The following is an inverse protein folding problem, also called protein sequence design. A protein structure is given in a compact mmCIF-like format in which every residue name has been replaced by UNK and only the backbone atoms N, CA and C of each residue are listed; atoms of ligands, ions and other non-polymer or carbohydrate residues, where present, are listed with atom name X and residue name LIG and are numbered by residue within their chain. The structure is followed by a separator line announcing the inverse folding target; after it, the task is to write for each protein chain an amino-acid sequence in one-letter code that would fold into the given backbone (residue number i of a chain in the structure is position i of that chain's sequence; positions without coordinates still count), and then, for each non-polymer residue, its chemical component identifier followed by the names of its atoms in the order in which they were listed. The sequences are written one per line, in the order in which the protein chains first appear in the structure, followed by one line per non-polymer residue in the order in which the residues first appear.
data_IF_184258822872
#
_entry.id   IF_184258822872
#
_cell.length_a   1.000
_cell.length_b   1.000
_cell.length_c   1.000
_cell.angle_alpha   90.00
_cell.angle_beta   90.00
_cell.angle_gamma   90.00
#
_symmetry.space_group_name_H-M   'P 1'
#
loop_
_entity.id
_entity.type
_entity.pdbx_description
1 polymer ?
#
# COMPACT_ATOMS: atom_id res chain seq x y z
N UNK A 1 -30.13 9.58 4.97
CA UNK A 1 -29.60 9.75 3.69
C UNK A 1 -28.69 8.88 2.87
N UNK A 2 -29.38 8.53 1.81
CA UNK A 2 -28.73 7.42 0.99
C UNK A 2 -27.67 7.58 0.81
N UNK A 3 -26.37 6.75 0.91
CA UNK A 3 -25.13 6.68 1.07
C UNK A 3 -24.77 6.55 -1.17
N UNK A 4 -24.18 6.65 -1.63
CA UNK A 4 -23.75 7.17 -2.74
C UNK A 4 -22.79 6.27 -2.87
N UNK A 5 -22.62 5.15 -4.19
CA UNK A 5 -21.49 4.07 -4.61
C UNK A 5 -20.70 4.42 -5.32
N UNK A 6 -19.39 4.10 -5.20
CA UNK A 6 -17.95 4.82 -5.28
C UNK A 6 -17.14 3.89 -6.07
N UNK A 7 -16.57 4.19 -6.87
CA UNK A 7 -15.59 3.63 -8.04
C UNK A 7 -14.44 3.94 -8.66
N UNK A 8 -13.61 2.92 -8.62
CA UNK A 8 -12.18 3.26 -9.30
C UNK A 8 -12.39 3.50 -10.31
N UNK A 9 -11.55 4.92 -10.77
CA UNK A 9 -12.06 5.58 -12.66
C UNK A 9 -10.65 6.14 -13.06
N UNK A 10 -9.24 5.55 -12.08
CA UNK A 10 -8.03 6.18 -12.12
C UNK A 10 -7.43 5.13 -11.32
N UNK A 11 -5.78 4.51 -11.99
CA UNK A 11 -5.21 3.99 -11.33
C UNK A 11 -3.79 4.36 -11.57
N UNK A 12 -2.80 4.29 -10.75
CA UNK A 12 -1.52 5.17 -10.71
C UNK A 12 -0.38 4.56 -10.04
N UNK A 13 0.57 3.81 -10.44
CA UNK A 13 1.38 2.92 -8.99
C UNK A 13 2.78 3.41 -9.90
N UNK A 14 4.07 2.70 -8.69
CA UNK A 14 5.15 2.91 -8.58
C UNK A 14 5.48 2.12 -7.86
N UNK A 15 6.20 0.44 -8.11
CA UNK A 15 7.08 -0.33 -7.22
C UNK A 15 8.23 -0.80 -7.31
N UNK A 16 8.52 -1.55 -6.57
CA UNK A 16 10.16 -2.40 -6.82
C UNK A 16 10.02 -2.97 -8.12
N UNK A 17 9.05 -3.09 -8.61
CA UNK A 17 8.62 -3.83 -9.77
C UNK A 17 7.70 -4.02 -10.65
N UNK A 18 7.91 -2.49 -10.70
CA UNK A 18 6.94 -1.56 -12.00
C UNK A 18 6.96 -0.58 -11.78
N UNK A 19 7.58 0.36 -12.73
CA UNK A 19 6.94 2.03 -12.39
C UNK A 19 5.40 2.39 -13.20
N UNK A 20 4.87 1.96 -13.51
CA UNK A 20 3.08 2.05 -14.27
C UNK A 20 2.86 0.80 -13.55
N UNK A 21 1.18 0.97 -13.67
CA UNK A 21 0.39 -0.14 -13.24
C UNK A 21 0.72 -1.48 -14.31
N UNK A 22 0.39 -0.98 -15.36
CA UNK A 22 0.84 -2.43 -16.27
C UNK A 22 2.13 -3.03 -15.69
N UNK A 23 2.95 -2.39 -15.67
CA UNK A 23 4.26 -2.99 -15.37
C UNK A 23 4.29 -3.77 -14.39
N UNK A 24 3.44 -2.72 -13.09
CA UNK A 24 3.26 -3.96 -11.84
C UNK A 24 2.67 -5.11 -12.07
N UNK A 25 1.57 -4.96 -12.93
CA UNK A 25 0.28 -6.41 -12.97
C UNK A 25 1.42 -7.27 -13.57
N UNK A 26 1.83 -7.37 -14.70
CA UNK A 26 2.84 -8.10 -15.42
C UNK A 26 3.55 -8.50 -14.88
N UNK A 27 4.23 -7.56 -13.38
CA UNK A 27 5.23 -8.75 -12.61
C UNK A 27 4.74 -9.19 -11.54
N UNK A 28 3.91 -8.83 -10.84
CA UNK A 28 2.77 -9.63 -10.03
C UNK A 28 2.65 -11.19 -10.87
N UNK A 29 1.92 -11.50 -12.07
CA UNK A 29 1.39 -12.40 -12.41
C UNK A 29 2.96 -13.66 -13.04
N UNK A 30 4.13 -12.76 -13.02
CA UNK A 30 5.03 -13.55 -13.78
C UNK A 30 5.82 -13.98 -12.00
N UNK A 31 5.33 -13.36 -10.78
CA UNK A 31 6.15 -13.44 -9.54
C UNK A 31 7.43 -12.91 -9.88
N UNK A 32 7.77 -11.87 -10.10
CA UNK A 32 9.06 -10.97 -10.05
C UNK A 32 9.59 -10.40 -8.52
N UNK A 33 10.71 -10.69 -7.90
CA UNK A 33 11.30 -10.01 -6.75
C UNK A 33 11.65 -8.42 -6.98
N UNK A 34 11.07 -8.21 -6.11
CA UNK A 34 11.73 -6.79 -6.25
C UNK A 34 12.97 -6.53 -5.42
N UNK A 35 13.85 -7.65 -4.51
CA UNK A 35 14.31 -7.42 -3.65
C UNK A 35 15.50 -7.61 -4.44
N UNK A 36 16.93 -6.71 -3.95
CA UNK A 36 18.07 -6.24 -4.39
C UNK A 36 18.74 -5.99 -3.31
N UNK A 37 20.32 -5.94 -3.61
CA UNK A 37 21.36 -5.29 -2.57
C UNK A 37 20.88 -4.07 -2.75
N UNK A 38 21.07 -2.98 -1.08
CA UNK A 38 20.71 -1.69 -1.18
C UNK A 38 22.14 -0.74 -2.30
N UNK A 39 21.13 0.13 -2.76
CA UNK A 39 22.23 0.63 -3.97
C UNK A 39 22.13 2.55 -3.68
N UNK A 40 21.26 2.58 -2.56
CA UNK A 40 20.33 4.38 -2.06
C UNK A 40 21.97 4.57 -0.92
N UNK A 41 22.79 3.65 -0.49
CA UNK A 41 23.73 4.10 0.72
C UNK A 41 24.92 2.97 0.95
N UNK A 42 26.03 2.94 1.59
CA UNK A 42 26.67 2.20 2.02
C UNK A 42 26.43 1.24 2.78
N UNK A 43 25.57 0.02 2.52
CA UNK A 43 24.62 -0.73 3.51
C UNK A 43 25.64 -1.67 3.91
N UNK A 44 26.88 -1.91 3.86
CA UNK A 44 28.35 -2.84 4.08
C UNK A 44 28.10 -3.31 6.04
N UNK A 45 27.59 -2.12 6.60
CA UNK A 45 27.64 -2.37 8.07
C UNK A 45 26.90 -2.73 8.58
N UNK A 46 25.25 -3.02 7.75
CA UNK A 46 24.45 -3.39 8.27
C UNK A 46 24.00 -4.75 8.24
N UNK A 47 23.04 -5.17 9.23
CA UNK A 47 22.74 -6.38 9.14
C UNK A 47 21.63 -6.96 7.90
N UNK A 48 21.08 -5.78 7.72
CA UNK A 48 20.58 -6.24 6.41
C UNK A 48 21.10 -5.60 5.38
N UNK A 49 21.28 -6.31 4.57
CA UNK A 49 21.71 -5.03 3.21
C UNK A 49 21.47 -5.37 2.01
N UNK A 50 20.16 -5.53 2.13
CA UNK A 50 18.92 -5.53 1.03
C UNK A 50 17.90 -4.76 1.10
N UNK A 51 17.37 -4.82 -0.02
CA UNK A 51 15.59 -3.69 -0.23
C UNK A 51 15.41 -3.99 -1.30
N UNK A 52 13.98 -3.76 -1.24
CA UNK A 52 13.17 -3.29 -2.58
C UNK A 52 12.75 -1.83 -3.30
N UNK A 53 13.79 -1.83 -3.61
CA UNK A 53 14.09 -0.38 -4.26
C UNK A 53 13.18 -0.04 -5.53
N UNK A 54 12.87 1.15 -5.92
CA UNK A 54 12.11 1.49 -7.33
C UNK A 54 13.67 1.26 -7.94
N UNK A 55 13.06 0.44 -8.95
CA UNK A 55 14.03 0.30 -10.28
C UNK A 55 14.55 1.62 -11.02
N UNK A 56 15.19 2.28 -12.04
CA UNK A 56 15.16 2.88 -12.72
C UNK A 56 14.38 4.34 -12.85
N UNK A 57 14.04 4.83 -11.60
CA UNK A 57 13.10 5.58 -11.64
C UNK A 57 14.20 7.02 -10.80
N UNK A 58 13.44 8.13 -12.16
CA UNK A 58 14.40 9.43 -12.28
C UNK A 58 13.53 10.15 -11.46
N UNK A 59 13.42 10.89 -10.87
CA UNK A 59 12.70 11.96 -10.70
C UNK A 59 12.59 13.26 -11.78
N UNK A 60 13.86 13.55 -12.26
CA UNK A 60 13.45 14.74 -13.48
C UNK A 60 12.97 14.17 -14.50
N UNK A 61 12.05 12.88 -14.74
CA UNK A 61 11.46 12.69 -15.83
C UNK A 61 10.04 13.06 -15.28
N UNK A 62 9.66 13.55 -14.40
CA UNK A 62 8.61 14.17 -13.78
C UNK A 62 8.51 15.20 -13.09
N UNK A 63 9.23 15.57 -12.78
CA UNK A 63 9.21 16.84 -12.43
C UNK A 63 11.19 17.64 -12.60
N UNK A 64 10.40 19.51 -12.43
CA UNK A 64 11.55 20.12 -12.89
C UNK A 64 12.68 19.86 -11.91
N UNK A 65 14.02 20.19 -12.48
CA UNK A 65 14.91 20.29 -10.91
C UNK A 65 15.04 21.00 -10.15
N UNK A 66 14.24 22.21 -10.04
CA UNK A 66 14.16 22.98 -9.01
C UNK A 66 13.10 23.17 -8.31
N UNK A 67 12.09 21.93 -8.54
CA UNK A 67 11.37 21.53 -8.05
C UNK A 67 11.48 20.02 -7.13
N UNK A 68 11.95 19.16 -7.47
CA UNK A 68 12.39 18.02 -7.39
C UNK A 68 13.67 18.58 -6.19
N UNK A 69 14.11 19.32 -6.10
CA UNK A 69 15.10 19.64 -5.28
C UNK A 69 14.44 20.21 -4.24
N UNK A 70 12.96 20.45 -3.42
CA UNK A 70 12.11 21.19 -2.83
C UNK A 70 11.17 20.29 -2.17
N UNK A 71 11.32 18.74 -2.59
CA UNK A 71 10.15 17.65 -2.13
C UNK A 71 11.28 16.49 -1.72
N UNK A 72 10.80 15.72 -0.17
CA UNK A 72 11.56 14.51 -0.26
C UNK A 72 11.38 13.01 -1.30
N UNK A 73 11.93 12.64 -1.31
CA UNK A 73 11.93 11.28 -2.48
C UNK A 73 10.23 10.68 -2.09
N UNK A 74 9.66 10.36 -1.05
CA UNK A 74 8.05 10.11 -0.86
C UNK A 74 7.37 10.93 -1.63
N UNK A 75 7.35 11.90 -1.78
CA UNK A 75 6.82 13.35 -2.17
C UNK A 75 6.95 12.82 -3.84
N UNK A 76 8.09 13.27 -4.09
CA UNK A 76 8.66 13.06 -6.11
C UNK A 76 7.83 11.37 -6.70
N UNK A 77 7.69 10.15 -5.91
CA UNK A 77 7.26 9.04 -6.22
C UNK A 77 5.68 9.18 -6.17
N UNK A 78 5.37 10.13 -4.81
CA UNK A 78 3.56 10.50 -5.25
C UNK A 78 3.24 10.99 -6.21
N UNK A 79 4.01 12.18 -6.47
CA UNK A 79 3.84 12.89 -7.84
C UNK A 79 3.59 12.35 -9.37
N UNK A 80 4.54 11.34 -9.22
CA UNK A 80 4.83 10.73 -10.50
C UNK A 80 3.51 9.49 -10.80
N UNK A 81 3.23 9.23 -9.43
CA UNK A 81 1.92 8.11 -9.83
C UNK A 81 0.33 8.90 -9.63
N UNK A 82 0.70 10.40 -9.47
CA UNK A 82 -0.10 10.86 -9.19
C UNK A 82 -0.70 11.72 -11.01
N UNK A 83 0.37 11.45 -11.47
CA UNK A 83 0.13 11.94 -12.67
C UNK A 83 0.01 10.45 -13.75
N UNK A 84 0.05 9.49 -13.68
CA UNK A 84 -0.34 7.98 -14.41
C UNK A 84 -2.29 8.09 -13.41
N UNK A 85 -2.29 8.18 -12.34
CA UNK A 85 -3.32 7.94 -12.06
C UNK A 85 -5.04 8.95 -12.52
N UNK A 86 -4.51 10.25 -12.41
CA UNK A 86 -5.47 11.27 -13.15
C UNK A 86 -5.25 11.47 -14.23
N UNK A 87 -4.33 11.07 -15.25
CA UNK A 87 -4.25 10.61 -17.00
C UNK A 87 -4.69 9.55 -16.71
N UNK A 88 -4.78 8.43 -16.72
CA UNK A 88 -5.68 7.16 -16.19
C UNK A 88 -7.31 7.52 -16.53
N UNK A 89 -7.72 8.05 -15.05
CA UNK A 89 -9.09 8.53 -14.64
C UNK A 89 -9.69 9.74 -15.87
N UNK A 90 -8.89 10.26 -16.93
CA UNK A 90 -9.15 11.55 -17.87
C UNK A 90 -9.92 12.62 -16.67
N UNK A 91 -9.43 12.68 -15.65
CA UNK A 91 -9.52 14.09 -14.98
C UNK A 91 -9.00 15.24 -15.73
N UNK A 92 -10.11 16.26 -16.27
CA UNK A 92 -10.38 17.72 -17.11
C UNK A 92 -10.36 18.71 -16.11
N UNK A 93 -9.88 19.33 -15.75
CA UNK A 93 -10.03 20.73 -14.33
C UNK A 93 -10.80 21.45 -15.47
N UNK A 94 -10.63 21.57 -16.38
CA UNK A 94 -11.28 22.89 -17.12
C UNK A 94 -12.97 22.49 -17.42
N UNK A 95 -13.61 20.84 -17.77
CA UNK A 95 -14.87 20.70 -17.65
C UNK A 95 -15.15 19.89 -16.24
N UNK A 96 -14.41 19.56 -15.41
CA UNK A 96 -14.91 19.22 -13.76
C UNK A 96 -14.74 20.75 -13.28
N UNK A 97 -15.61 20.54 -11.82
CA UNK A 97 -15.51 21.70 -10.52
C UNK A 97 -14.25 21.02 -9.56
N UNK A 98 -13.34 21.28 -9.93
CA UNK A 98 -12.25 21.20 -8.56
C UNK A 98 -12.11 21.88 -7.51
N UNK A 99 -13.65 22.49 -7.25
CA UNK A 99 -13.46 22.55 -5.59
C UNK A 99 -14.30 21.01 -5.20
N UNK A 100 -14.78 19.94 -6.36
CA UNK A 100 -15.16 18.89 -5.86
C UNK A 100 -14.51 17.81 -6.03
N UNK A 101 -12.89 17.94 -6.41
CA UNK A 101 -11.80 16.44 -6.54
C UNK A 101 -11.07 17.17 -5.58
N UNK A 102 -10.91 16.23 -4.40
CA UNK A 102 -10.24 16.27 -3.46
C UNK A 102 -9.26 15.68 -3.62
N UNK A 103 -7.87 15.75 -2.30
CA UNK A 103 -6.73 14.46 -1.82
C UNK A 103 -6.90 14.02 -0.74
N UNK A 104 -7.08 12.67 -0.65
CA UNK A 104 -6.44 11.98 0.53
C UNK A 104 -5.60 11.02 0.36
N UNK A 105 -3.96 11.54 1.19
CA UNK A 105 -3.23 10.39 0.63
C UNK A 105 -2.10 10.35 2.00
N UNK A 106 -1.62 9.14 1.75
CA UNK A 106 -0.70 8.67 3.16
C UNK A 106 0.85 8.66 2.96
N UNK A 107 1.20 8.40 4.44
CA UNK A 107 2.75 8.04 4.34
C UNK A 107 2.66 7.53 5.61
N UNK A 108 3.46 6.48 6.38
CA UNK A 108 3.63 6.43 7.60
C UNK A 108 4.71 6.96 8.32
N UNK A 109 6.18 7.32 7.53
CA UNK A 109 7.23 7.90 7.67
C UNK A 109 7.54 9.34 7.57
N UNK A 110 7.60 9.63 5.91
CA UNK A 110 7.21 10.59 5.18
C UNK A 110 8.97 11.17 5.05
N UNK A 111 8.99 11.91 5.01
CA UNK A 111 10.66 12.87 4.60
C UNK A 111 11.44 12.54 5.22
N UNK A 112 11.90 11.29 6.11
CA UNK A 112 13.09 10.79 6.77
C UNK A 112 14.54 11.34 6.00
N UNK A 113 14.35 10.64 4.86
CA UNK A 113 15.95 10.65 4.58
C UNK A 113 16.26 12.61 4.46
N UNK A 114 15.10 13.34 4.10
CA UNK A 114 15.64 14.79 4.47
C UNK A 114 15.91 14.87 6.04
N UNK A 115 15.05 14.17 6.88
CA UNK A 115 15.62 14.92 8.35
C UNK A 115 16.59 13.91 8.57
N UNK A 116 16.87 12.68 8.15
CA UNK A 116 18.33 12.31 8.22
C UNK A 116 19.72 13.19 7.59
N UNK A 117 19.46 13.71 6.58
CA UNK A 117 20.55 14.36 5.86
C UNK A 117 20.47 15.81 6.81
N UNK A 118 19.39 16.65 7.07
CA UNK A 118 19.66 17.57 7.43
C UNK A 118 20.33 17.60 8.98
N UNK A 119 20.13 16.80 9.68
CA UNK A 119 20.94 16.53 11.14
C UNK A 119 22.00 16.09 10.82
N UNK A 120 22.65 15.37 10.10
CA UNK A 120 23.79 14.94 9.91
C UNK A 120 24.15 15.92 9.03
N UNK A 121 23.93 16.93 8.41
CA UNK A 121 24.71 18.04 7.95
C UNK A 121 25.06 19.26 9.59
N UNK A 122 23.67 19.44 10.12
CA UNK A 122 23.89 20.38 11.17
C UNK A 122 25.05 19.70 12.18
N UNK A 123 25.09 18.20 12.38
CA UNK A 123 25.99 17.97 13.17
C UNK A 123 27.33 17.74 13.08
N UNK A 124 27.88 17.39 11.63
CA UNK A 124 29.02 18.15 11.26
C UNK A 124 29.73 19.10 10.78
N UNK A 125 28.64 20.28 11.13
CA UNK A 125 28.76 22.05 11.17
C UNK A 125 29.59 21.90 12.09
N UNK A 126 29.86 23.61 11.99
CA UNK A 126 30.05 24.42 12.92
C UNK A 126 29.53 25.29 14.13
N UNK A 127 28.03 23.93 14.15
CA UNK A 127 26.68 24.10 15.50
C UNK A 127 25.95 25.42 15.11
N UNK A 128 26.17 26.35 14.04
CA UNK A 128 25.81 27.34 13.11
C UNK A 128 24.54 26.27 12.33
N UNK A 129 22.79 27.06 12.65
CA UNK A 129 21.89 26.05 12.25
C UNK A 129 21.39 26.50 10.89
N UNK A 130 22.18 26.19 9.84
CA UNK A 130 22.04 26.00 8.40
C UNK A 130 21.69 25.28 7.42
N UNK A 131 20.09 25.39 7.84
CA UNK A 131 18.94 24.08 7.30
C UNK A 131 18.74 24.60 6.24
N UNK A 132 18.16 23.86 5.38
CA UNK A 132 17.30 23.94 4.22
C UNK A 132 16.02 24.46 4.38
N UNK A 133 15.79 25.82 4.07
CA UNK A 133 14.47 26.78 4.24
C UNK A 133 13.03 25.44 3.88
N UNK A 134 12.99 24.49 3.15
CA UNK A 134 12.25 23.58 2.53
C UNK A 134 12.50 22.43 3.76
N UNK A 135 12.95 22.28 4.93
CA UNK A 135 14.03 21.22 5.60
C UNK A 135 12.48 20.66 6.20
N UNK A 136 11.72 21.59 6.71
CA UNK A 136 10.06 21.35 7.65
C UNK A 136 9.30 20.68 6.72
N UNK A 137 8.60 21.63 5.40
CA UNK A 137 7.55 21.03 4.27
C UNK A 137 7.89 20.04 3.65
N UNK A 138 9.48 19.70 3.25
CA UNK A 138 9.76 18.43 3.34
C UNK A 138 9.92 17.23 3.94
N UNK A 139 9.80 17.33 5.19
CA UNK A 139 9.68 16.54 5.91
C UNK A 139 8.22 15.76 6.23
N UNK A 140 7.08 16.81 6.34
CA UNK A 140 6.15 16.49 7.08
C UNK A 140 5.08 15.25 6.09
N UNK A 141 4.09 14.71 6.57
CA UNK A 141 3.71 13.92 5.94
C UNK A 141 2.26 14.24 4.71
N UNK A 142 1.87 15.21 5.53
CA UNK A 142 0.66 16.01 4.34
C UNK A 142 0.99 16.65 3.33
N UNK A 143 2.56 16.92 3.32
CA UNK A 143 2.90 17.79 2.29
C UNK A 143 2.72 17.21 0.61
N UNK A 144 2.33 15.83 0.66
CA UNK A 144 2.38 14.92 -0.57
C UNK A 144 0.80 15.14 -1.10
N UNK A 145 0.10 15.10 -0.07
CA UNK A 145 -1.26 15.57 -0.79
C UNK A 145 -1.37 17.34 -0.98
N UNK A 146 -0.67 18.06 -0.45
CA UNK A 146 -0.66 19.45 -0.74
C UNK A 146 0.01 19.54 -2.23
N UNK A 147 1.23 18.87 -2.38
CA UNK A 147 1.92 19.08 -3.81
C UNK A 147 1.11 18.24 -4.86
N UNK A 148 -0.01 17.07 -4.43
CA UNK A 148 -0.85 16.81 -5.75
C UNK A 148 -1.61 17.77 -5.99
N UNK A 149 -2.34 18.16 -4.50
CA UNK A 149 -3.32 19.39 -4.99
C UNK A 149 -2.56 20.23 -6.14
N UNK A 150 -1.80 20.74 -5.52
CA UNK A 150 -1.11 22.65 -6.04
C UNK A 150 -0.55 21.83 -7.78
N UNK A 151 -0.60 20.74 -7.97
CA UNK A 151 -0.22 20.13 -9.64
C UNK A 151 -1.08 19.92 -10.34
N UNK A 152 -2.18 19.47 -9.83
CA UNK A 152 -3.44 19.18 -10.85
C UNK A 152 -4.67 20.26 -10.29
N UNK A 153 -4.28 21.08 -9.28
CA UNK A 153 -5.65 22.41 -9.33
C UNK A 153 -6.50 21.62 -8.36
N UNK A 154 -6.53 20.83 -7.85
CA UNK A 154 -7.42 20.40 -7.01
C UNK A 154 -7.67 20.91 -6.14
N UNK A 155 -9.08 21.52 -5.21
CA UNK A 155 -9.47 22.28 -4.10
C UNK A 155 -10.34 22.03 -3.38
N UNK A 156 -10.75 20.65 -3.47
CA UNK A 156 -11.70 19.82 -3.00
C UNK A 156 -10.96 19.61 -1.17
N UNK A 157 -11.26 18.54 -0.38
CA UNK A 157 -10.99 18.37 0.77
C UNK A 157 -9.69 17.61 0.47
N UNK A 158 -8.47 18.03 1.53
CA UNK A 158 -7.07 18.10 0.93
C UNK A 158 -6.36 17.52 2.73
N UNK A 159 -5.93 16.54 2.80
CA UNK A 159 -5.47 16.19 4.07
C UNK A 159 -4.65 14.93 3.85
N UNK A 160 -3.89 14.46 5.33
CA UNK A 160 -2.52 13.26 5.06
C UNK A 160 -3.43 12.48 6.34
N UNK A 161 -3.53 11.43 6.04
CA UNK A 161 -3.95 9.95 7.11
C UNK A 161 -2.28 8.97 7.52
N UNK A 162 -1.80 8.74 8.93
CA UNK A 162 -1.16 8.43 9.16
C UNK A 162 -1.91 7.24 9.64
N UNK A 163 -1.37 6.02 10.08
CA UNK A 163 -1.62 4.64 10.63
C UNK A 163 -0.22 3.43 10.61
N UNK A 164 0.62 3.99 10.21
CA UNK A 164 1.76 3.35 10.06
C UNK A 164 1.95 2.50 8.97
N UNK A 165 2.07 0.93 9.26
CA UNK A 165 1.99 0.38 7.89
C UNK A 165 0.21 0.04 7.12
N UNK A 166 0.01 0.81 7.63
CA UNK A 166 -2.15 0.41 7.62
C UNK A 166 -2.37 1.85 7.22
N UNK A 167 -1.53 3.23 6.90
CA UNK A 167 -2.13 4.46 6.18
C UNK A 167 -2.79 4.35 5.26
N UNK A 168 -2.47 3.71 3.97
CA UNK A 168 -3.10 4.56 2.59
C UNK A 168 -4.40 3.21 2.72
N UNK A 169 -4.56 2.01 3.30
CA UNK A 169 -5.91 1.60 2.80
C UNK A 169 -6.69 2.82 4.13
N UNK A 170 -6.22 3.42 5.02
CA UNK A 170 -6.83 4.35 5.78
C UNK A 170 -6.95 5.25 5.01
N UNK A 171 -6.10 6.25 4.53
CA UNK A 171 -6.51 7.02 3.22
C UNK A 171 -7.46 6.62 2.15
N UNK A 172 -7.61 5.42 1.88
CA UNK A 172 -8.61 4.93 0.79
C UNK A 172 -9.91 4.83 1.41
N UNK A 173 -10.15 4.38 2.90
CA UNK A 173 -11.27 4.63 3.56
C UNK A 173 -12.31 5.61 4.10
N UNK A 174 -11.23 6.48 3.89
CA UNK A 174 -11.32 8.08 4.39
C UNK A 174 -12.33 8.82 3.12
N UNK A 175 -11.33 8.25 1.82
CA UNK A 175 -11.68 9.39 0.28
C UNK A 175 -12.78 8.49 0.23
N UNK A 176 -13.36 6.88 0.27
CA UNK A 176 -14.32 6.30 0.40
C UNK A 176 -15.74 6.81 1.30
N UNK A 177 -15.22 7.25 2.56
CA UNK A 177 -16.45 7.78 2.95
C UNK A 177 -17.13 9.24 2.57
N UNK A 178 -15.94 10.21 1.97
CA UNK A 178 -16.03 11.42 2.00
C UNK A 178 -16.80 11.49 0.70
N UNK A 179 -16.48 10.49 -0.22
CA UNK A 179 -17.10 10.80 -1.92
C UNK A 179 -18.76 10.07 -1.15
N UNK A 180 -19.08 8.60 -0.52
CA UNK A 180 -19.96 8.24 -0.47
C UNK A 180 -21.25 9.14 0.24
N UNK A 181 -20.54 9.95 1.02
CA UNK A 181 -21.45 11.05 1.67
C UNK A 181 -21.57 11.97 1.01
N UNK A 182 -21.25 12.24 -0.06
CA UNK A 182 -21.62 13.43 -1.19
C UNK A 182 -20.59 14.80 -0.59
N UNK A 183 -19.44 15.08 0.24
CA UNK A 183 -18.54 15.99 0.41
C UNK A 183 -17.63 15.68 -0.35
N UNK A 184 -17.56 15.55 -1.71
CA UNK A 184 -16.29 15.46 -2.70
C UNK A 184 -17.28 14.44 -4.06
N UNK A 185 -17.10 14.80 -5.22
CA UNK A 185 -17.68 14.10 -6.23
C UNK A 185 -15.97 12.95 -6.81
N UNK A 186 -14.89 13.26 -6.72
CA UNK A 186 -13.92 12.39 -7.02
C UNK A 186 -12.48 12.82 -5.63
N UNK A 187 -12.02 11.55 -5.30
CA UNK A 187 -11.00 12.31 -4.30
C UNK A 187 -9.75 11.06 -4.82
N UNK A 188 -8.75 11.55 -5.55
CA UNK A 188 -7.08 11.20 -5.11
C UNK A 188 -6.61 10.44 -3.77
N UNK A 189 -6.68 9.14 -3.65
CA UNK A 189 -6.44 8.52 -2.69
C UNK A 189 -5.31 7.37 -2.92
N UNK A 190 -4.62 7.52 -2.04
CA UNK A 190 -3.70 6.04 -2.10
C UNK A 190 -2.24 6.33 -1.04
N UNK A 191 -0.96 6.32 -1.33
CA UNK A 191 0.12 7.01 -0.61
C UNK A 191 1.12 6.33 -0.98
N UNK A 192 2.48 6.70 -0.59
CA UNK A 192 3.71 6.89 -1.12
C UNK A 192 4.36 6.58 0.36
N UNK A 193 6.27 5.59 0.71
CA UNK A 193 6.49 5.46 1.60
C UNK A 193 8.20 5.47 0.52
N UNK A 194 9.05 6.04 1.02
CA UNK A 194 10.92 5.94 0.85
C UNK A 194 11.75 6.00 2.06
N UNK A 195 11.95 5.40 2.37
CA UNK A 195 12.30 5.65 3.78
C UNK A 195 13.90 4.58 4.04
N UNK A 196 14.09 3.95 2.89
CA UNK A 196 15.58 3.05 2.24
C UNK A 196 16.67 3.92 2.71
N UNK A 197 17.00 4.19 3.77
CA UNK A 197 18.24 4.89 4.15
C UNK A 197 18.64 4.40 5.40
N UNK A 198 20.21 4.91 5.74
CA UNK A 198 20.45 3.81 7.34
C UNK A 198 19.53 4.00 8.51
N UNK A 199 18.78 5.22 8.92
CA UNK A 199 18.36 5.21 9.92
C UNK A 199 16.78 4.41 9.47
N UNK A 200 15.99 4.24 8.63
CA UNK A 200 15.09 3.08 8.00
C UNK A 200 15.37 2.12 8.34
N UNK A 201 16.58 1.33 7.30
CA UNK A 201 17.26 0.13 7.45
C UNK A 201 17.81 -0.19 9.06
N UNK A 202 18.63 0.70 9.53
CA UNK A 202 19.09 0.45 10.89
C UNK A 202 18.00 0.77 12.08
N UNK A 203 16.83 1.32 12.04
CA UNK A 203 15.89 1.39 12.98
C UNK A 203 15.20 0.42 13.46
N UNK A 204 14.83 -0.28 11.73
CA UNK A 204 13.90 -1.89 11.94
C UNK A 204 14.99 -2.91 12.02
N UNK A 205 16.19 -2.69 11.71
CA UNK A 205 17.40 -3.50 12.41
C UNK A 205 17.46 -3.96 13.68
N UNK A 206 17.33 -2.80 14.98
CA UNK A 206 17.32 -2.83 15.81
C UNK A 206 16.30 -3.66 16.08
N UNK A 207 15.12 -3.14 16.14
CA UNK A 207 14.08 -3.99 16.32
C UNK A 207 13.65 -5.55 15.87
N UNK A 208 14.52 -5.65 15.34
CA UNK A 208 14.91 -7.34 14.80
C UNK A 208 13.30 -7.77 13.71
N UNK A 209 13.05 -6.58 13.22
CA UNK A 209 11.82 -7.08 12.47
C UNK A 209 12.31 -7.22 10.60
N UNK A 210 13.11 -6.73 10.47
CA UNK A 210 13.88 -7.09 8.82
C UNK A 210 14.40 -8.43 8.94
N UNK A 211 14.28 -9.12 7.48
CA UNK A 211 15.06 -10.41 7.54
C UNK A 211 16.78 -9.93 7.15
N UNK A 212 17.46 -10.83 7.77
CA UNK A 212 18.91 -10.74 7.87
C UNK A 212 19.32 -11.59 6.86
N UNK A 213 18.66 -12.29 5.66
CA UNK A 213 19.27 -13.30 4.81
C UNK A 213 19.99 -12.86 3.60
N UNK A 214 20.99 -11.62 3.92
CA UNK A 214 21.82 -11.67 2.72
C UNK A 214 22.82 -12.51 1.46
N UNK A 215 22.41 -13.50 2.10
CA UNK A 215 23.03 -14.74 0.94
C UNK A 215 22.09 -14.85 0.19
N UNK A 216 21.01 -14.73 0.00
CA UNK A 216 19.97 -15.17 -0.45
C UNK A 216 18.54 -14.28 -0.62
N UNK A 217 18.66 -13.13 -0.54
CA UNK A 217 17.98 -11.83 -0.40
C UNK A 217 16.77 -11.86 -1.79
N UNK A 218 16.92 -12.59 -2.90
CA UNK A 218 15.87 -12.78 -3.38
C UNK A 218 14.52 -13.48 -2.94
N UNK A 219 14.73 -14.29 -2.17
CA UNK A 219 13.91 -14.84 -1.44
C UNK A 219 13.07 -14.78 -0.31
N UNK A 220 14.12 -13.64 0.72
CA UNK A 220 13.90 -13.29 1.67
C UNK A 220 12.31 -12.95 2.09
N UNK A 221 11.56 -12.47 1.53
CA UNK A 221 10.37 -12.29 1.87
C UNK A 221 9.26 -13.31 1.29
N UNK A 222 9.38 -14.38 2.25
CA UNK A 222 8.97 -15.33 2.21
C UNK A 222 7.28 -15.83 3.38
N UNK A 223 6.31 -15.17 2.50
CA UNK A 223 4.96 -15.57 3.51
C UNK A 223 4.92 -16.94 3.72
N UNK A 224 4.45 -16.97 5.00
CA UNK A 224 3.81 -18.42 4.87
C UNK A 224 5.13 -19.25 4.83
N UNK A 225 5.78 -19.25 4.52
CA UNK A 225 7.22 -20.28 4.71
C UNK A 225 7.63 -20.60 6.50
N UNK A 226 7.82 -21.87 6.66
CA UNK A 226 8.51 -22.14 8.23
C UNK A 226 9.49 -21.27 8.43
N UNK A 227 10.75 -20.98 7.69
CA UNK A 227 11.84 -20.44 7.56
C UNK A 227 11.97 -19.31 7.51
N UNK A 228 10.60 -18.46 7.29
CA UNK A 228 10.48 -16.33 7.60
C UNK A 228 11.17 -16.06 8.46
N UNK A 229 11.90 -15.24 8.86
CA UNK A 229 12.68 -14.78 9.77
C UNK A 229 12.65 -12.71 9.35
N UNK A 230 11.65 -11.91 8.98
CA UNK A 230 11.27 -10.81 9.23
C UNK A 230 10.53 -10.67 7.92
N UNK A 231 10.60 -9.18 7.61
CA UNK A 231 10.17 -8.40 6.55
C UNK A 231 10.96 -8.11 6.10
N UNK A 232 11.11 -7.76 3.98
CA UNK A 232 12.33 -7.15 3.85
C UNK A 232 11.60 -5.38 3.29
N UNK A 233 12.44 -4.67 3.90
CA UNK A 233 11.45 -3.27 3.47
C UNK A 233 11.31 -2.66 1.99
N UNK A 234 10.53 -2.25 1.56
CA UNK A 234 10.43 -1.69 0.39
C UNK A 234 9.96 -0.23 0.34
N UNK A 235 10.39 0.26 -0.96
CA UNK A 235 9.89 1.92 -1.46
C UNK A 235 8.74 1.62 -2.44
N UNK A 236 7.37 2.64 -2.48
CA UNK A 236 6.06 2.65 -3.59
C UNK A 236 5.58 3.93 -2.95
N UNK A 237 4.51 4.04 -4.49
CA UNK A 237 3.73 4.95 -4.26
C UNK A 237 2.34 4.38 -4.84
N UNK A 238 1.08 4.31 -4.90
CA UNK A 238 -0.04 3.76 -5.07
C UNK A 238 -1.15 5.16 -5.26
N UNK A 239 -1.57 4.83 -6.25
CA UNK A 239 -3.44 6.11 -6.40
C UNK A 239 -4.61 4.95 -6.70
N UNK A 240 -5.45 5.48 -6.10
CA UNK A 240 -6.51 4.75 -6.51
C UNK A 240 -7.51 6.53 -6.92
N UNK A 241 -8.07 6.33 -8.07
CA UNK A 241 -9.28 7.70 -8.15
C UNK A 241 -10.70 7.29 -8.03
N UNK A 242 -11.20 7.94 -7.05
CA UNK A 242 -12.35 7.07 -6.00
C UNK A 242 -13.58 8.15 -6.63
N UNK A 243 -14.30 7.51 -7.11
CA UNK A 243 -15.51 8.59 -7.64
C UNK A 243 -17.01 8.28 -7.59
N UNK A 244 -17.72 9.42 -7.10
CA UNK A 244 -19.41 9.21 -7.05
C UNK A 244 -19.79 8.21 -8.74
N UNK A 245 -20.44 7.21 -8.43
CA UNK A 245 -20.79 6.19 -9.40
C UNK A 245 -21.52 7.61 -10.82
N UNK A 246 -22.59 8.32 -10.34
CA UNK A 246 -23.64 8.89 -11.47
C UNK A 246 -22.50 9.58 -12.27
N UNK A 247 -21.84 10.33 -11.38
CA UNK A 247 -20.87 10.98 -11.80
C UNK A 247 -20.19 10.96 -12.64
N UNK A 248 -19.50 9.57 -12.10
CA UNK A 248 -18.47 9.16 -13.31
C UNK A 248 -19.42 8.47 -14.65
N UNK A 249 -20.19 7.99 -14.63
CA UNK A 249 -21.24 7.49 -15.70
C UNK A 249 -21.57 8.92 -16.63
N UNK A 250 -22.34 9.84 -15.79
CA UNK A 250 -22.08 11.36 -16.67
C UNK A 250 -20.86 11.38 -17.62
N UNK A 251 -19.88 11.36 -17.10
CA UNK A 251 -18.60 11.72 -17.32
C UNK A 251 -18.04 10.72 -18.71
N UNK A 252 -18.93 9.99 -18.98
CA UNK A 252 -18.11 8.36 -19.36
C UNK A 252 -17.06 7.71 -19.09
N UNK A 253 -16.80 8.31 -17.30
CA UNK A 253 -15.37 7.23 -16.89
C UNK A 253 -15.05 6.00 -17.55
N UNK A 254 -14.41 5.51 -17.72
CA UNK A 254 -14.03 3.79 -17.76
C UNK A 254 -13.94 3.66 -15.94
N UNK A 255 -14.98 2.59 -15.42
CA UNK A 255 -14.97 2.21 -13.93
C UNK A 255 -14.77 0.55 -14.50
N UNK A 256 -13.66 0.78 -13.22
CA UNK A 256 -12.63 -0.57 -13.29
C UNK A 256 -13.52 -1.50 -11.94
N UNK A 257 -13.57 -1.07 -10.80
CA UNK A 257 -14.43 -1.70 -9.77
C UNK A 257 -15.20 -0.64 -9.16
N UNK A 258 -16.39 -1.24 -7.97
CA UNK A 258 -16.17 -0.42 -6.65
C UNK A 258 -15.84 -0.94 -5.59
N UNK A 259 -15.39 0.18 -4.33
CA UNK A 259 -15.08 -0.06 -3.73
C UNK A 259 -16.06 0.23 -2.64
N UNK A 260 -16.53 -1.29 -1.42
CA UNK A 260 -17.89 -1.33 -1.29
C UNK A 260 -17.74 -1.77 0.31
N UNK A 261 -17.24 -1.92 0.87
CA UNK A 261 -16.97 -1.72 2.14
C UNK A 261 -15.39 -1.41 2.38
N UNK A 262 -15.10 -1.23 3.93
CA UNK A 262 -13.91 -0.81 4.52
C UNK A 262 -14.20 -1.05 6.49
N UNK A 263 -12.99 -1.09 7.17
CA UNK A 263 -12.91 -1.70 8.00
C UNK A 263 -11.83 -1.15 8.91
N UNK A 264 -11.77 -0.55 10.05
CA UNK A 264 -10.72 0.16 11.09
C UNK A 264 -11.10 -0.54 12.61
N UNK A 265 -9.87 -1.06 12.80
CA UNK A 265 -9.89 -1.27 14.05
C UNK A 265 -8.61 -1.80 14.94
N UNK A 266 -8.52 -1.48 16.19
CA UNK A 266 -7.12 -1.70 16.82
C UNK A 266 -7.38 -3.11 17.35
N UNK A 267 -5.82 -3.52 17.55
CA UNK A 267 -5.49 -4.67 18.44
C UNK A 267 -5.90 -4.29 20.22
N UNK A 268 -5.43 -3.23 20.13
CA UNK A 268 -4.99 -3.22 21.80
C UNK A 268 -4.21 -3.89 22.62
N UNK A 269 -3.10 -4.54 22.34
CA UNK A 269 -2.25 -5.22 22.61
C UNK A 269 -0.91 -4.68 23.04
N UNK A 270 -0.58 -4.78 21.69
CA UNK A 270 0.96 -4.76 21.68
C UNK A 270 1.61 -2.83 20.87
N UNK A 271 2.57 -2.61 21.12
CA UNK A 271 2.91 -1.46 20.41
C UNK A 271 3.66 -2.05 19.13
N UNK A 272 4.10 -3.37 18.84
CA UNK A 272 4.76 -4.14 17.50
C UNK A 272 4.29 -4.95 17.13
N UNK A 273 3.89 -6.10 18.37
CA UNK A 273 3.12 -7.71 17.72
C UNK A 273 1.70 -7.25 17.44
N UNK A 274 1.25 -8.69 16.88
CA UNK A 274 -0.05 -8.57 16.90
C UNK A 274 -0.62 -9.04 17.66
N UNK A 275 -2.04 -9.40 18.24
CA UNK A 275 -2.69 -9.99 19.06
C UNK A 275 -2.22 -11.06 18.67
N UNK A 276 -2.17 -12.27 19.31
CA UNK A 276 -1.38 -13.94 19.21
C UNK A 276 -3.07 -14.50 18.56
N UNK A 277 -4.06 -14.31 18.92
CA UNK A 277 -5.40 -14.71 18.28
C UNK A 277 -5.76 -13.96 17.20
N UNK A 278 -5.21 -13.06 16.80
CA UNK A 278 -5.38 -12.70 15.43
C UNK A 278 -6.64 -11.80 15.30
N UNK A 279 -7.08 -11.37 16.57
CA UNK A 279 -8.02 -11.05 17.39
C UNK A 279 -8.87 -9.40 16.23
N UNK A 280 -7.79 -8.24 16.28
CA UNK A 280 -7.92 -6.82 15.66
C UNK A 280 -7.78 -7.25 14.06
N UNK A 281 -7.16 -8.26 13.81
CA UNK A 281 -7.41 -8.57 12.14
C UNK A 281 -8.63 -9.64 11.65
N UNK A 282 -9.27 -10.44 12.80
CA UNK A 282 -10.52 -10.75 12.53
C UNK A 282 -11.51 -9.45 12.65
N UNK A 283 -11.61 -8.66 13.54
CA UNK A 283 -12.62 -7.94 13.94
C UNK A 283 -12.39 -6.96 12.53
N UNK A 284 -11.87 -6.39 12.22
CA UNK A 284 -11.24 -5.51 11.12
C UNK A 284 -12.42 -6.28 9.85
N UNK A 285 -11.78 -7.72 9.21
CA UNK A 285 -12.68 -8.27 8.59
C UNK A 285 -14.25 -8.15 8.53
N UNK A 286 -14.24 -8.72 9.28
CA UNK A 286 -16.05 -8.78 10.03
C UNK A 286 -16.51 -7.31 9.94
N UNK A 287 -15.49 -6.16 10.50
CA UNK A 287 -16.18 -4.62 10.05
C UNK A 287 -16.31 -4.61 8.43
N UNK A 288 -15.40 -4.74 7.83
CA UNK A 288 -15.11 -4.14 6.23
C UNK A 288 -16.15 -5.07 5.43
N UNK A 289 -17.02 -6.40 6.14
CA UNK A 289 -18.26 -7.51 5.45
C UNK A 289 -19.02 -6.99 5.81
N UNK A 290 -19.35 -6.48 6.84
CA UNK A 290 -20.62 -5.73 7.65
C UNK A 290 -20.97 -4.27 6.89
N UNK A 291 -19.85 -3.16 6.84
CA UNK A 291 -20.06 -2.14 5.70
C UNK A 291 -20.27 -2.57 4.35
N UNK A 292 -19.64 -3.57 3.77
CA UNK A 292 -20.13 -3.85 2.32
C UNK A 292 -21.61 -4.58 2.05
N UNK A 293 -22.02 -5.03 3.44
CA UNK A 293 -23.50 -5.88 3.42
C UNK A 293 -23.09 -7.02 2.64
N UNK A 294 -22.03 -7.89 2.72
CA UNK A 294 -21.42 -8.95 2.53
C UNK A 294 -21.51 -10.49 3.19
N UNK A 295 -21.48 -11.97 3.17
CA UNK A 295 -20.73 -12.74 3.78
C UNK A 295 -19.62 -13.04 3.52
N UNK A 296 -18.96 -13.72 4.37
CA UNK A 296 -18.11 -14.75 4.01
C UNK A 296 -17.71 -15.20 2.79
N UNK A 297 -19.16 -15.54 2.18
CA UNK A 297 -18.98 -16.63 0.69
C UNK A 297 -18.87 -15.90 -0.15
N UNK A 298 -19.19 -14.51 -0.27
CA UNK A 298 -18.77 -14.10 -1.61
C UNK A 298 -17.44 -13.12 -1.59
N UNK A 299 -16.82 -13.20 -0.79
CA UNK A 299 -15.79 -12.84 -1.35
C UNK A 299 -14.80 -14.43 -1.85
N UNK A 300 -13.58 -13.61 -2.81
CA UNK A 300 -12.76 -15.04 -3.76
C UNK A 300 -11.61 -14.69 -3.58
N UNK A 301 -10.88 -13.71 -2.94
CA UNK A 301 -9.59 -13.44 -3.10
C UNK A 301 -9.47 -12.95 -1.62
N UNK A 302 -8.46 -13.18 -0.99
CA UNK A 302 -7.53 -11.92 0.22
C UNK A 302 -5.95 -11.69 -0.01
N UNK A 303 -6.13 -10.48 -0.72
CA UNK A 303 -4.99 -9.86 -0.39
C UNK A 303 -4.35 -10.01 1.16
N UNK A 304 -2.89 -10.53 1.78
CA UNK A 304 -3.03 -9.99 2.93
C UNK A 304 -1.85 -9.39 3.40
N UNK A 305 -2.06 -9.04 4.62
CA UNK A 305 -0.83 -8.25 5.08
C UNK A 305 0.42 -9.00 4.94
N UNK A 306 0.63 -10.31 5.12
CA UNK A 306 1.35 -11.25 5.08
C UNK A 306 2.79 -11.06 4.61
N UNK A 307 3.55 -10.50 5.86
CA UNK A 307 5.51 -9.78 6.25
C UNK A 307 6.07 -9.98 5.87
N UNK A 308 6.08 -12.34 5.58
CA UNK A 308 7.17 -12.76 6.07
C UNK A 308 7.83 -12.70 7.76
N UNK A 309 6.85 -12.45 8.44
CA UNK A 309 6.96 -12.67 9.88
C UNK A 309 6.67 -13.68 10.74
N UNK A 310 7.28 -14.34 11.43
CA UNK A 310 6.91 -15.48 12.12
C UNK A 310 5.39 -15.39 13.20
N UNK A 311 5.28 -13.98 13.73
CA UNK A 311 3.80 -14.21 14.75
C UNK A 311 3.19 -13.33 13.71
N UNK A 312 2.90 -12.46 12.59
CA UNK A 312 2.63 -11.63 12.39
C UNK A 312 1.34 -12.62 10.94
N UNK A 313 2.48 -13.42 10.33
CA UNK A 313 1.69 -13.95 9.26
C UNK A 313 0.65 -15.40 9.78
N UNK A 314 0.90 -16.15 11.04
CA UNK A 314 0.08 -17.26 11.67
C UNK A 314 -1.31 -15.90 12.07
N UNK A 315 -1.08 -14.71 12.83
CA UNK A 315 -2.31 -14.59 13.61
C UNK A 315 -3.21 -14.07 12.61
N UNK A 316 -2.40 -13.41 11.19
CA UNK A 316 -3.42 -12.94 10.15
C UNK A 316 -3.89 -14.58 9.88
N UNK A 317 -3.48 -15.40 9.54
CA UNK A 317 -3.99 -16.83 8.71
C UNK A 317 -5.35 -17.61 10.08
N UNK A 318 -4.92 -16.95 11.34
CA UNK A 318 -5.58 -18.00 12.40
C UNK A 318 -7.12 -16.96 12.23
N UNK A 319 -7.13 -15.41 11.80
CA UNK A 319 -7.91 -14.64 11.80
C UNK A 319 -8.90 -15.13 10.72
N UNK A 320 -8.22 -15.03 9.64
CA UNK A 320 -8.68 -15.50 8.36
C UNK A 320 -9.80 -16.92 8.39
N UNK A 321 -9.20 -17.78 8.91
CA UNK A 321 -9.59 -19.21 8.93
C UNK A 321 -11.21 -19.22 10.34
N UNK A 322 -10.70 -17.81 11.11
CA UNK A 322 -12.06 -17.97 12.03
C UNK A 322 -13.33 -17.23 11.30
N UNK A 323 -12.77 -16.10 10.44
CA UNK A 323 -13.89 -15.13 10.13
C UNK A 323 -14.56 -16.22 8.71
N UNK A 324 -13.97 -16.94 8.01
CA UNK A 324 -14.26 -17.25 7.04
C UNK A 324 -14.65 -18.59 7.36
N UNK A 325 -14.51 -19.36 7.96
CA UNK A 325 -14.69 -20.95 8.32
C UNK A 325 -14.13 -21.84 7.14
N UNK A 326 -14.87 -22.59 6.99
CA UNK A 326 -14.78 -23.55 5.61
C UNK A 326 -15.00 -23.23 4.33
N UNK A 327 -15.86 -21.63 4.16
CA UNK A 327 -15.11 -20.93 2.66
C UNK A 327 -13.86 -20.91 3.27
N UNK A 328 -13.20 -20.35 3.81
CA UNK A 328 -11.27 -20.26 4.08
C UNK A 328 -10.80 -21.11 2.81
N UNK A 329 -10.80 -22.40 2.60
CA UNK A 329 -10.62 -23.57 2.18
C UNK A 329 -10.63 -23.37 0.43
N UNK A 330 -11.69 -22.70 -0.02
CA UNK A 330 -12.49 -22.46 -0.97
C UNK A 330 -11.63 -20.33 -1.70
N UNK A 331 -11.18 -20.24 -0.69
CA UNK A 331 -10.05 -18.71 -0.94
C UNK A 331 -8.57 -18.70 -2.01
N UNK A 332 -8.68 -17.87 -2.97
CA UNK A 332 -7.20 -17.19 -2.95
C UNK A 332 -7.02 -16.59 -1.84
N UNK A 333 -5.67 -16.78 -1.39
CA UNK A 333 -5.30 -16.35 -0.64
C UNK A 333 -3.44 -15.91 -0.85
N UNK A 334 -3.23 -14.64 -1.22
CA UNK A 334 -1.78 -14.69 -1.35
C UNK A 334 -1.34 -12.93 -0.49
N UNK A 335 -0.02 -13.18 -0.22
CA UNK A 335 0.92 -11.93 -0.12
C UNK A 335 1.87 -11.44 -1.61
N UNK A 336 1.50 -10.71 -2.06
CA UNK A 336 2.64 -9.52 -2.44
C UNK A 336 3.37 -8.98 -2.30
N UNK A 337 3.83 -8.76 -1.03
CA UNK A 337 4.74 -8.62 -0.63
C UNK A 337 6.27 -9.69 -0.33
N UNK A 338 5.73 -10.96 -0.86
CA UNK A 338 6.72 -12.02 -1.21
C UNK A 338 7.70 -11.33 -2.68
N UNK A 339 6.91 -10.38 -3.40
CA UNK A 339 7.58 -9.67 -4.54
C UNK A 339 8.23 -8.31 -4.28
N UNK A 340 7.00 -7.60 -3.49
CA UNK A 340 7.09 -6.13 -3.72
C UNK A 340 8.27 -5.76 -2.18
N UNK A 341 7.85 -6.54 -1.46
CA UNK A 341 8.69 -6.20 -0.17
C UNK A 341 7.15 -5.50 0.43
N UNK A 342 7.65 -5.30 1.97
CA UNK A 342 7.22 -4.41 2.70
C UNK A 342 7.02 -3.12 2.21
N UNK A 343 6.05 -1.92 1.99
CA UNK A 343 6.31 -0.64 1.28
C UNK A 343 5.59 0.27 2.86
N UNK A 344 5.78 -0.36 3.58
CA UNK A 344 4.89 0.38 4.71
C UNK A 344 4.00 1.77 4.42
N UNK A 345 3.80 2.12 4.49
CA UNK A 345 2.79 3.43 4.72
C UNK A 345 1.52 3.14 3.11
N UNK A 346 2.80 2.81 2.22
CA UNK A 346 2.25 2.54 0.58
C UNK A 346 1.67 1.15 0.87
N UNK A 347 1.91 0.35 1.42
CA UNK A 347 1.43 -0.97 1.52
C UNK A 347 0.13 -1.74 0.76
N UNK A 348 -0.95 -0.62 1.68
CA UNK A 348 -1.74 -1.17 1.22
C UNK A 348 -2.91 -0.31 0.26
N UNK A 349 -2.31 0.74 -0.49
CA UNK A 349 -2.98 1.39 -1.64
C UNK A 349 -2.12 0.07 -2.66
N UNK A 350 -0.96 -0.27 -2.72
CA UNK A 350 -0.34 -1.32 -3.80
C UNK A 350 -0.58 -2.03 -4.02
N UNK A 351 -1.51 -3.10 -2.50
CA UNK A 351 -2.41 -4.10 -2.51
C UNK A 351 -3.75 -3.89 -3.25
N UNK A 352 -4.34 -3.14 -2.72
CA UNK A 352 -5.96 -2.79 -2.93
C UNK A 352 -5.27 -2.75 -4.83
N UNK A 353 -4.21 -1.51 -5.12
CA UNK A 353 -4.66 -2.40 -6.83
C UNK A 353 -4.35 -3.38 -7.37
N UNK A 354 -3.25 -4.04 -6.52
CA UNK A 354 -3.54 -6.00 -6.97
C UNK A 354 -4.59 -6.08 -6.53
N UNK A 355 -5.52 -6.28 -5.77
CA UNK A 355 -6.93 -6.65 -5.63
C UNK A 355 -7.97 -6.24 -6.97
N UNK A 356 -8.18 -4.82 -7.57
CA UNK A 356 -8.45 -3.92 -8.10
C UNK A 356 -8.48 -5.24 -9.48
N UNK A 357 -7.10 -5.09 -9.62
CA UNK A 357 -6.33 -5.55 -10.84
C UNK A 357 -7.02 -7.47 -11.41
N UNK A 358 -6.70 -8.09 -9.96
CA UNK A 358 -7.14 -9.31 -9.75
C UNK A 358 -9.23 -9.44 -10.31
N UNK A 359 -9.72 -8.37 -9.93
CA UNK A 359 -11.07 -8.01 -10.20
C UNK A 359 -11.43 -8.18 -11.49
N UNK A 360 -10.71 -7.33 -11.96
CA UNK A 360 -10.70 -7.05 -13.64
C UNK A 360 -10.15 -8.41 -14.43
N UNK A 361 -9.57 -8.85 -14.00
CA UNK A 361 -8.74 -10.00 -14.98
C UNK A 361 -8.90 -11.77 -14.97
N UNK A 362 -9.83 -11.46 -13.69
CA UNK A 362 -10.06 -12.96 -13.05
C UNK A 362 -8.73 -13.58 -12.72
N UNK A 363 -7.71 -13.57 -12.27
CA UNK A 363 -6.32 -13.83 -11.93
C UNK A 363 -5.83 -13.22 -10.50
N UNK A 364 -5.44 -14.44 -9.92
CA UNK A 364 -5.29 -14.04 -8.23
C UNK A 364 -3.20 -13.96 -8.59
N UNK A 365 -2.65 -13.08 -8.76
CA UNK A 365 -0.97 -13.00 -7.99
C UNK A 365 -0.62 -14.22 -6.97
N UNK A 366 0.47 -14.36 -7.25
CA UNK A 366 1.15 -15.45 -6.77
C UNK A 366 1.90 -15.52 -5.32
N UNK A 367 2.05 -15.69 -4.17
CA UNK A 367 2.89 -15.79 -3.24
C UNK A 367 3.88 -16.46 -3.23
N UNK A 368 5.12 -15.89 -3.75
CA UNK A 368 6.33 -16.53 -3.95
C UNK A 368 7.37 -16.92 -2.89
N UNK A 369 8.42 -17.96 -3.53
CA UNK A 369 9.45 -17.61 -2.26
C UNK A 369 9.15 -18.85 -1.13
N UNK A 370 7.82 -19.58 -1.21
CA UNK A 370 7.56 -20.78 -0.06
C UNK A 370 8.87 -22.09 -0.77
N UNK A 371 9.66 -22.61 -0.07
CA UNK A 371 10.25 -23.75 -0.06
C UNK A 371 10.20 -24.74 1.21
N UNK A 372 9.83 -24.45 2.41
CA UNK A 372 8.99 -24.90 3.54
C UNK A 372 7.70 -24.89 4.25
N UNK A 373 7.15 -26.03 4.09
CA UNK A 373 5.95 -26.19 5.13
C UNK A 373 6.20 -25.77 6.31
N UNK A 374 5.56 -24.78 7.25
CA UNK A 374 4.77 -24.37 8.33
C UNK A 374 4.07 -24.73 8.76
N UNK A 375 3.97 -26.01 9.80
CA UNK A 375 3.44 -27.02 10.28
C UNK A 375 2.26 -26.43 11.18
N UNK A 376 2.21 -24.93 11.48
CA UNK A 376 1.57 -24.05 12.50
C UNK A 376 0.05 -23.28 10.90
N UNK A 377 0.53 -23.74 10.34
CA UNK A 377 -0.63 -23.54 9.19
C UNK A 377 -1.25 -24.47 8.26
N UNK A 378 -2.66 -24.60 8.18
CA UNK A 378 -3.40 -25.28 7.46
C UNK A 378 -3.20 -25.68 6.22
N UNK A 379 -2.24 -26.59 5.49
CA UNK A 379 -2.42 -27.14 4.43
C UNK A 379 -3.05 -27.23 3.13
N UNK A 380 -4.80 -27.33 3.60
CA UNK A 380 -5.75 -26.94 3.12
C UNK A 380 -5.90 -25.78 2.27
N UNK A 381 -5.47 -24.71 3.09
CA UNK A 381 -5.43 -23.00 2.56
C UNK A 381 -4.92 -22.97 1.23
N UNK A 382 -4.98 -22.49 -0.01
CA UNK A 382 -4.45 -21.65 -0.88
C UNK A 382 -4.36 -20.48 -1.01
N UNK A 383 -2.28 -20.70 -0.44
CA UNK A 383 -1.87 -19.51 -0.29
C UNK A 383 -1.47 -19.30 -1.71
N UNK A 384 -2.05 -20.17 -2.85
CA UNK A 384 -1.66 -19.45 -4.14
C UNK A 384 -0.03 -19.31 -4.34
N UNK A 385 0.34 -20.39 -4.54
CA UNK A 385 2.06 -20.64 -4.40
C UNK A 385 2.68 -20.59 -5.74
N UNK A 386 3.84 -19.96 -5.75
CA UNK A 386 4.51 -19.92 -7.45
C UNK A 386 4.15 -19.11 -8.38
N UNK A 387 2.38 -19.52 -8.60
CA UNK A 387 2.23 -19.14 -10.01
C UNK A 387 0.62 -18.51 -9.86
N UNK A 388 0.02 -17.25 -10.27
CA UNK A 388 -0.82 -16.84 -10.58
C UNK A 388 -1.83 -17.89 -10.83
N UNK A 389 -3.05 -18.04 -10.34
CA UNK A 389 -3.77 -18.71 -10.59
C UNK A 389 -5.27 -17.99 -11.10
N UNK A 390 -5.78 -18.31 -12.14
CA UNK A 390 -6.94 -18.39 -13.05
C UNK A 390 -8.40 -18.60 -11.75
N UNK A 391 -9.47 -17.25 -11.92
CA UNK A 391 -10.26 -17.42 -10.88
C UNK A 391 -10.98 -16.45 -11.41
N UNK A 392 -12.17 -16.99 -11.48
CA UNK A 392 -13.58 -15.24 -11.30
C UNK A 392 -13.39 -15.00 -9.85
N UNK A 393 -13.07 -13.43 -9.72
CA UNK A 393 -12.94 -12.84 -8.86
C UNK A 393 -14.03 -11.92 -8.78
N UNK A 394 -15.24 -12.36 -7.84
CA UNK A 394 -16.23 -11.26 -7.87
C UNK A 394 -16.24 -9.96 -6.82
N UNK A 395 -15.41 -10.76 -6.01
CA UNK A 395 -14.83 -9.58 -4.85
C UNK A 395 -13.38 -10.03 -4.18
N UNK A 396 -12.85 -9.07 -4.22
CA UNK A 396 -11.29 -9.36 -3.09
C UNK A 396 -11.32 -8.43 -1.89
N UNK A 397 -10.80 -8.55 -0.80
CA UNK A 397 -10.46 -7.78 -0.11
C UNK A 397 -9.01 -7.89 0.28
N UNK A 398 -8.55 -6.53 1.04
CA UNK A 398 -6.98 -6.25 1.03
C UNK A 398 -6.99 -6.00 2.27
N UNK A 399 -6.15 -6.62 3.17
CA UNK A 399 -5.76 -6.54 5.03
C UNK A 399 -4.59 -5.70 5.14
N UNK A 400 -4.41 -4.70 5.65
CA UNK A 400 -3.19 -4.10 6.17
C UNK A 400 -2.98 -3.75 7.84
N UNK A 401 -1.99 -4.56 8.23
CA UNK A 401 -2.00 -4.16 9.96
C UNK A 401 -1.00 -3.25 9.84
N UNK A 402 -0.89 -2.57 10.89
CA UNK A 402 0.28 -1.94 11.56
C UNK A 402 0.72 -1.44 12.51
N UNK A 403 1.99 -1.30 12.76
CA UNK A 403 2.75 -0.54 14.41
C UNK A 403 1.80 -0.11 15.34
N UNK A 404 1.75 0.00 16.25
CA UNK A 404 0.69 0.59 17.01
C UNK A 404 -0.80 -0.36 17.40
N UNK A 405 -1.12 -1.25 16.87
CA UNK A 405 -1.97 -2.48 16.37
C UNK A 405 -2.80 -1.67 15.86
N UNK A 406 -2.78 -1.08 14.33
CA UNK A 406 -4.07 -0.36 13.70
C UNK A 406 -3.80 -1.36 12.43
N UNK A 407 -5.57 -1.90 12.62
CA UNK A 407 -5.88 -2.51 11.15
C UNK A 407 -6.78 -1.74 10.52
N UNK A 408 -6.79 -1.98 9.18
CA UNK A 408 -7.57 -1.83 8.24
C UNK A 408 -7.82 -2.87 7.05
N UNK A 409 -8.72 -3.13 6.83
CA UNK A 409 -8.91 -3.75 5.34
C UNK A 409 -10.38 -2.71 4.25
N UNK A 410 -10.18 -3.65 3.42
CA UNK A 410 -10.98 -2.86 2.06
C UNK A 410 -11.25 -3.51 1.35
N UNK A 411 -12.84 -3.50 0.56
CA UNK A 411 -13.40 -4.67 0.07
C UNK A 411 -13.52 -3.92 -1.29
N UNK A 412 -12.99 -4.88 -2.74
CA UNK A 412 -13.12 -4.42 -3.96
C UNK A 412 -14.02 -4.95 -4.62
N UNK A 413 -15.22 -5.16 -5.32
CA UNK A 413 -15.97 -5.75 -6.45
C UNK A 413 -15.90 -5.48 -7.68
N UNK A 414 -15.94 -6.40 -8.35
CA UNK A 414 -16.88 -6.39 -10.07
C UNK A 414 -17.40 -5.38 -9.95
N UNK A 415 -17.25 -4.42 -10.65
CA UNK A 415 -18.38 -3.09 -11.42
C UNK A 415 -19.49 -4.26 -12.13
N UNK A 416 -20.54 -4.02 -11.94
CA UNK A 416 -21.87 -4.36 -12.79
C UNK A 416 -23.08 -3.06 -12.68
N UNK A 417 -23.00 -3.06 -14.47
CA UNK A 417 -23.76 -1.82 -14.55
C UNK A 417 -25.58 -1.43 -14.40
#
# INVERSE_FOLDING_TARGET
MQLKRVVVTGIGSLTPIGNNTPDYWNALLNGVSGANAITLFDASKFKTRFACELKGFDALQYLEKKESRKVDRYTQIALAASDEAVKDARIDKETMDPDRIGVVFASGIGGLITFQEEVINFAKGDGTPRFNPFFIPKMILDIAAGHISMRHGFRGPNFAVTSACASSTNAIMEAFNLVRLGMADIIISGGSEAVISESGIGGFNAMKALSERNDDFTTASRPYDKDRDGFVMGEAAGILVLEELEHAKARGAQIYCEIIGCGATADAYHMTAPHPEGLGAKNVMIAALRDAGMTPGDIDYINTHGTSTPLGDTAEIKAITHVFGDHAFNLNISSTKSMTGHCLGAAGVIEAIACVMSVIHDQVPPTINHLTDDPELDRRLNFTFWKPQQRTVRAALSNTFGFGGHNACVIVKKFSA
#
